data_IF_906034177004
#
_entry.id   IF_906034177004
#
_cell.length_a   1.000
_cell.length_b   1.000
_cell.length_c   1.000
_cell.angle_alpha   90.00
_cell.angle_beta   90.00
_cell.angle_gamma   90.00
#
_symmetry.space_group_name_H-M   'P 1'
#
loop_
_entity.id
_entity.type
_entity.pdbx_description
1 polymer ?
#
# COMPACT_ATOMS: atom_id res chain seq x y z
N UNK A 1 -36.78 -14.42 -44.50
CA UNK A 1 -35.07 -13.96 -44.50
C UNK A 1 -34.14 -15.02 -43.28
N UNK A 2 -33.19 -15.59 -43.64
CA UNK A 2 -32.77 -16.50 -43.42
C UNK A 2 -31.51 -15.62 -42.38
N UNK A 3 -31.43 -15.55 -41.55
CA UNK A 3 -30.35 -14.97 -40.41
C UNK A 3 -29.16 -15.90 -39.99
N UNK A 4 -27.86 -15.16 -41.18
CA UNK A 4 -26.71 -15.91 -41.55
C UNK A 4 -25.87 -16.07 -39.64
N UNK A 5 -25.77 -17.48 -39.60
CA UNK A 5 -25.30 -18.06 -38.35
C UNK A 5 -23.95 -17.09 -38.23
N UNK A 6 -23.44 -16.85 -39.43
CA UNK A 6 -21.73 -15.97 -39.18
C UNK A 6 -21.63 -14.66 -38.27
N UNK A 7 -23.32 -14.19 -37.95
CA UNK A 7 -23.27 -12.89 -37.63
C UNK A 7 -23.37 -13.30 -35.78
N UNK A 8 -24.11 -14.91 -35.29
CA UNK A 8 -24.66 -15.09 -34.49
C UNK A 8 -22.90 -15.56 -33.79
N UNK A 9 -22.48 -16.05 -34.21
CA UNK A 9 -21.14 -16.56 -33.85
C UNK A 9 -19.72 -15.19 -33.35
N UNK A 10 -19.93 -14.35 -34.70
CA UNK A 10 -19.35 -12.94 -34.41
C UNK A 10 -19.35 -12.54 -32.98
N UNK A 11 -20.73 -11.85 -33.32
CA UNK A 11 -21.45 -11.57 -31.42
C UNK A 11 -21.29 -11.64 -30.41
N UNK A 12 -21.08 -13.64 -30.38
CA UNK A 12 -20.79 -14.14 -29.01
C UNK A 12 -18.91 -14.10 -28.76
N UNK A 13 -18.08 -14.55 -29.71
CA UNK A 13 -17.09 -13.97 -30.02
C UNK A 13 -16.02 -12.74 -29.31
N UNK A 14 -17.07 -11.50 -29.78
CA UNK A 14 -16.79 -10.06 -29.13
C UNK A 14 -17.12 -9.68 -27.40
N UNK A 15 -18.22 -10.41 -26.86
CA UNK A 15 -18.74 -10.87 -25.80
C UNK A 15 -17.61 -11.56 -25.17
N UNK A 16 -16.99 -12.66 -25.20
CA UNK A 16 -15.73 -13.27 -24.50
C UNK A 16 -14.37 -12.19 -24.52
N UNK A 17 -14.37 -11.27 -25.06
CA UNK A 17 -12.79 -10.93 -25.17
C UNK A 17 -13.44 -9.68 -24.25
N UNK A 18 -14.51 -8.81 -23.09
CA UNK A 18 -13.96 -8.12 -22.35
C UNK A 18 -14.48 -8.96 -20.90
N UNK A 19 -13.15 -9.45 -20.67
CA UNK A 19 -12.51 -9.69 -19.47
C UNK A 19 -12.12 -8.42 -18.71
N UNK A 20 -12.92 -8.07 -17.92
CA UNK A 20 -13.02 -6.82 -17.22
C UNK A 20 -11.82 -7.42 -15.93
N UNK A 21 -10.53 -6.69 -15.77
CA UNK A 21 -9.91 -7.00 -15.40
C UNK A 21 -10.19 -6.03 -14.29
N UNK A 22 -11.15 -6.87 -12.92
CA UNK A 22 -11.35 -5.93 -11.67
C UNK A 22 -10.26 -5.93 -10.99
N UNK A 23 -9.59 -4.60 -10.80
CA UNK A 23 -8.90 -4.13 -9.57
C UNK A 23 -9.14 -4.40 -8.55
N UNK A 24 -8.39 -5.41 -7.39
CA UNK A 24 -8.82 -5.32 -6.58
C UNK A 24 -8.85 -3.64 -5.78
N UNK A 25 -9.54 -3.79 -5.10
CA UNK A 25 -9.94 -2.19 -4.69
C UNK A 25 -9.97 -3.19 -2.59
N UNK A 26 -8.93 -2.41 -1.84
CA UNK A 26 -9.06 -2.89 -0.63
C UNK A 26 -9.70 -2.08 0.54
N UNK A 27 -10.57 -2.12 1.32
CA UNK A 27 -11.44 -1.58 2.43
C UNK A 27 -10.75 -1.61 3.73
N UNK A 28 -9.99 -0.69 4.53
CA UNK A 28 -9.25 -0.48 5.47
C UNK A 28 -10.56 -0.43 6.64
N UNK A 29 -10.23 -1.04 7.92
CA UNK A 29 -10.82 -1.09 8.79
C UNK A 29 -11.25 0.67 9.71
N UNK A 30 -10.26 1.60 9.42
CA UNK A 30 -10.27 2.64 9.85
C UNK A 30 -9.67 3.45 8.69
N UNK A 31 -10.52 4.60 8.29
CA UNK A 31 -10.22 5.62 7.19
C UNK A 31 -9.42 6.55 7.58
N UNK A 32 -8.04 6.41 7.97
CA UNK A 32 -6.55 6.94 8.51
C UNK A 32 -6.02 8.01 7.69
N UNK A 33 -6.39 9.13 7.89
CA UNK A 33 -6.12 10.43 7.25
C UNK A 33 -4.65 11.11 7.58
N UNK A 34 -3.34 10.15 6.95
CA UNK A 34 -2.37 10.83 6.73
C UNK A 34 -1.97 12.73 6.80
N UNK A 35 -2.32 13.11 6.12
CA UNK A 35 -2.51 14.68 5.96
C UNK A 35 -2.48 15.69 7.25
N UNK A 36 -3.75 14.91 8.17
CA UNK A 36 -3.91 15.51 8.78
C UNK A 36 -3.05 14.99 10.51
N UNK A 37 -2.50 13.92 10.42
CA UNK A 37 -1.37 13.52 11.21
C UNK A 37 -0.25 14.50 10.58
N UNK A 38 0.54 14.44 9.50
CA UNK A 38 1.50 15.16 8.99
C UNK A 38 1.31 16.42 9.43
N UNK A 39 0.39 17.08 8.92
CA UNK A 39 0.36 18.39 8.34
C UNK A 39 -0.34 19.33 10.00
N UNK A 40 -0.93 18.66 10.29
CA UNK A 40 -1.46 19.40 11.83
C UNK A 40 -1.21 18.62 13.19
N UNK A 41 -0.53 17.77 13.47
CA UNK A 41 0.50 16.99 14.48
C UNK A 41 1.71 17.19 13.97
N UNK A 42 1.92 17.27 13.53
CA UNK A 42 3.76 17.66 13.11
C UNK A 42 4.55 16.22 12.80
N UNK A 43 3.71 14.72 12.21
CA UNK A 43 4.20 13.58 12.41
C UNK A 43 5.18 13.59 10.90
N UNK A 44 6.17 12.47 11.18
CA UNK A 44 6.60 12.53 10.20
C UNK A 44 6.51 11.00 9.80
N UNK A 45 6.68 10.12 8.66
CA UNK A 45 6.91 8.88 8.33
C UNK A 45 7.38 7.85 9.33
N UNK A 46 8.88 8.47 10.13
CA UNK A 46 9.31 7.39 10.71
C UNK A 46 8.78 7.09 11.86
N UNK A 47 8.11 8.35 12.42
CA UNK A 47 7.24 8.06 13.71
C UNK A 47 6.26 7.30 14.11
N UNK A 48 5.17 6.91 12.94
CA UNK A 48 4.52 6.00 12.95
C UNK A 48 5.27 4.36 12.15
N UNK A 49 5.67 4.20 11.06
CA UNK A 49 6.84 3.59 10.59
C UNK A 49 8.06 3.09 11.16
N UNK A 50 8.04 2.58 12.31
CA UNK A 50 9.33 3.00 13.02
C UNK A 50 10.71 1.52 12.11
N UNK A 51 10.07 0.63 11.88
CA UNK A 51 10.36 -0.44 11.27
C UNK A 51 11.65 -0.20 10.32
N UNK A 52 10.94 0.91 9.13
CA UNK A 52 11.38 0.80 7.69
C UNK A 52 13.18 0.86 7.53
N UNK A 53 13.81 1.78 8.22
CA UNK A 53 15.62 1.47 8.41
C UNK A 53 16.11 0.50 8.88
N UNK A 54 15.35 -0.48 9.72
CA UNK A 54 15.75 -1.38 10.05
C UNK A 54 15.57 -2.96 10.02
N UNK A 55 14.32 -3.16 9.64
CA UNK A 55 13.75 -3.76 8.76
C UNK A 55 13.50 -4.35 7.58
N UNK A 56 13.49 -5.69 6.94
CA UNK A 56 13.32 -6.05 5.89
C UNK A 56 12.03 -5.51 5.51
N UNK A 57 10.30 -5.88 6.66
CA UNK A 57 9.09 -5.14 5.93
C UNK A 57 9.28 -3.75 6.55
N UNK A 58 8.20 -3.08 6.63
CA UNK A 58 8.34 -1.62 6.89
C UNK A 58 7.41 -1.90 8.05
N UNK A 59 6.87 -2.01 9.28
CA UNK A 59 5.39 -2.73 10.02
C UNK A 59 4.67 -1.52 9.63
N UNK A 60 3.31 -1.77 9.94
CA UNK A 60 2.15 -0.64 9.58
C UNK A 60 2.14 -0.72 11.32
N UNK A 61 1.88 0.44 11.81
CA UNK A 61 1.78 0.73 13.35
C UNK A 61 0.49 0.67 13.81
N UNK A 62 -0.13 0.01 14.61
CA UNK A 62 -0.94 -0.54 15.59
C UNK A 62 -1.51 0.35 17.08
N UNK A 63 -2.07 -0.28 17.68
CA UNK A 63 -2.47 0.50 18.93
C UNK A 63 -1.66 1.33 19.46
N UNK A 64 -0.27 0.03 20.05
CA UNK A 64 1.02 0.14 20.67
C UNK A 64 1.13 1.66 20.22
N UNK A 65 1.46 2.26 19.19
CA UNK A 65 1.31 3.25 18.56
C UNK A 65 0.51 4.65 18.61
N UNK A 66 -0.91 4.72 18.60
CA UNK A 66 -1.88 5.64 18.21
C UNK A 66 -2.20 5.79 19.58
N UNK A 67 -2.04 4.52 20.78
CA UNK A 67 -2.36 5.20 21.92
C UNK A 67 -1.07 6.62 22.76
N UNK A 68 -0.14 6.01 22.55
CA UNK A 68 1.19 7.74 22.44
C UNK A 68 0.08 8.98 22.53
N UNK A 69 -1.07 9.08 21.67
CA UNK A 69 -2.10 10.23 21.23
C UNK A 69 -3.41 10.15 21.97
N UNK A 70 -3.97 8.59 21.30
CA UNK A 70 -5.25 8.59 21.40
C UNK A 70 -5.75 7.76 22.18
N UNK A 71 -5.66 8.17 23.59
CA UNK A 71 -6.03 7.50 25.02
C UNK A 71 -7.72 7.34 24.84
N UNK A 72 -7.56 8.86 24.90
CA UNK A 72 -8.96 9.25 24.39
C UNK A 72 -9.10 10.13 23.50
N UNK A 73 -10.32 9.89 23.31
CA UNK A 73 -10.91 10.91 22.03
C UNK A 73 -10.78 12.25 21.87
N UNK A 74 -9.17 12.94 20.64
CA UNK A 74 -9.69 14.16 20.67
C UNK A 74 -10.34 15.21 20.21
N UNK A 75 -11.56 14.13 19.47
CA UNK A 75 -12.17 14.99 18.53
C UNK A 75 -13.29 14.34 18.07
N UNK A 76 -14.34 14.57 17.83
CA UNK A 76 -15.34 14.38 17.26
C UNK A 76 -15.69 13.23 15.86
N UNK A 77 -14.49 12.81 15.75
CA UNK A 77 -14.35 11.73 14.02
C UNK A 77 -14.69 10.53 14.61
N UNK A 78 -15.86 9.80 13.98
CA UNK A 78 -16.27 8.35 14.32
C UNK A 78 -15.35 7.17 13.54
N UNK A 79 -14.14 8.23 13.29
CA UNK A 79 -12.62 7.35 12.78
C UNK A 79 -11.67 7.42 13.69
N UNK A 80 -11.64 8.38 14.43
CA UNK A 80 -10.72 8.60 15.91
C UNK A 80 -11.35 7.28 16.92
N UNK A 81 -12.88 7.91 17.11
CA UNK A 81 -13.85 6.76 18.26
C UNK A 81 -13.28 5.16 18.06
N UNK A 82 -13.41 4.88 16.73
CA UNK A 82 -12.86 3.32 16.43
C UNK A 82 -11.39 3.56 16.65
N UNK A 83 -10.69 3.43 16.54
CA UNK A 83 -9.50 3.74 17.15
C UNK A 83 -9.09 3.84 18.84
N UNK A 84 -10.18 4.59 19.31
CA UNK A 84 -9.76 4.31 20.91
C UNK A 84 -10.47 3.34 21.44
N UNK A 85 -11.73 2.79 20.26
CA UNK A 85 -12.11 1.70 21.21
C UNK A 85 -11.24 0.37 20.51
N UNK A 86 -10.44 0.08 19.81
CA UNK A 86 -9.33 -0.53 19.44
C UNK A 86 -8.45 -0.68 20.74
N UNK A 87 -7.96 0.66 20.93
CA UNK A 87 -7.15 0.76 22.18
C UNK A 87 -7.55 0.36 23.37
N UNK A 88 -8.96 0.43 23.96
CA UNK A 88 -9.73 -0.07 25.28
C UNK A 88 -9.76 -1.35 25.12
N UNK A 89 -10.01 -1.88 23.99
CA UNK A 89 -10.39 -3.19 23.94
C UNK A 89 -8.94 -4.23 24.13
N UNK A 90 -8.21 -3.44 23.96
CA UNK A 90 -6.53 -3.79 23.58
C UNK A 90 -6.99 -5.13 22.14
N UNK A 91 -6.97 -4.17 21.54
CA UNK A 91 -7.33 -5.35 20.18
C UNK A 91 -6.80 -4.69 19.09
N UNK A 92 -5.89 -5.82 18.45
CA UNK A 92 -4.99 -4.86 17.25
C UNK A 92 -5.97 -4.12 16.10
N UNK A 93 -5.90 -3.41 15.51
CA UNK A 93 -6.59 -2.61 13.99
C UNK A 93 -6.32 -4.03 13.05
N UNK A 94 -7.11 -4.71 12.14
CA UNK A 94 -6.90 -5.61 11.38
C UNK A 94 -6.74 -4.96 10.16
N UNK A 95 -5.50 -3.86 9.82
CA UNK A 95 -5.02 -3.37 8.76
C UNK A 95 -5.06 -4.39 7.74
N UNK A 96 -5.39 -3.91 6.77
CA UNK A 96 -5.33 -4.51 5.17
C UNK A 96 -4.01 -4.34 4.16
N UNK A 97 -2.73 -5.02 4.24
CA UNK A 97 -1.86 -4.99 3.39
C UNK A 97 -2.32 -4.66 2.08
N UNK A 98 -1.96 -3.07 1.56
CA UNK A 98 -2.21 -3.08 0.06
C UNK A 98 -0.85 -3.13 -0.85
N UNK A 99 0.11 -3.11 -0.18
CA UNK A 99 1.54 -3.14 -0.79
C UNK A 99 1.99 -4.26 -0.81
N UNK A 100 2.35 -5.02 -2.07
CA UNK A 100 2.71 -6.64 -1.55
C UNK A 100 3.59 -6.50 -3.08
N UNK A 101 4.84 -6.96 -2.42
CA UNK A 101 6.00 -7.82 -3.44
C UNK A 101 5.59 -9.24 -3.26
N UNK A 102 5.67 -10.24 -4.40
CA UNK A 102 5.39 -11.52 -4.33
C UNK A 102 6.41 -12.42 -3.46
N UNK A 103 5.62 -13.09 -2.95
CA UNK A 103 6.59 -13.86 -1.83
C UNK A 103 7.90 -14.86 -2.76
N UNK A 104 8.00 -15.18 -4.13
CA UNK A 104 9.41 -15.16 -4.46
C UNK A 104 10.40 -14.50 -5.25
N UNK A 105 9.73 -13.29 -4.59
CA UNK A 105 10.29 -12.01 -4.80
C UNK A 105 11.70 -11.29 -3.11
N UNK A 106 12.45 -11.04 -3.28
CA UNK A 106 13.17 -10.26 -2.03
C UNK A 106 12.95 -8.74 -2.04
N UNK A 107 12.87 -8.27 -1.20
CA UNK A 107 12.53 -6.80 -0.90
C UNK A 107 13.15 -6.48 0.77
N UNK A 108 13.74 -5.51 0.52
CA UNK A 108 13.97 -4.79 1.88
C UNK A 108 14.02 -3.52 1.97
N UNK A 109 13.21 -3.02 2.65
CA UNK A 109 12.55 -1.44 2.90
C UNK A 109 14.17 -0.66 3.81
N UNK A 110 15.14 -1.43 4.51
CA UNK A 110 15.90 -1.10 4.98
C UNK A 110 17.12 -1.13 3.66
N UNK A 111 17.09 -1.96 2.77
CA UNK A 111 18.33 -1.55 1.98
C UNK A 111 17.47 -0.65 1.18
N UNK A 112 16.83 -0.23 0.51
CA UNK A 112 16.08 0.79 -0.28
C UNK A 112 16.07 2.33 0.82
N UNK A 113 15.79 2.40 1.60
CA UNK A 113 15.24 3.42 2.42
C UNK A 113 16.92 3.86 3.18
N UNK A 114 17.12 2.87 3.90
CA UNK A 114 18.54 3.04 4.68
C UNK A 114 19.68 3.30 4.34
N UNK A 115 19.84 2.27 3.37
CA UNK A 115 21.40 2.19 2.34
C UNK A 115 21.36 3.15 1.44
N UNK A 116 20.02 2.47 0.10
CA UNK A 116 19.85 3.43 -0.78
C UNK A 116 19.75 5.38 -0.94
N UNK A 117 19.37 5.51 0.38
CA UNK A 117 18.80 6.83 0.45
C UNK A 117 17.56 7.27 -0.40
N UNK A 118 16.29 6.16 -0.72
CA UNK A 118 15.47 6.79 -1.56
C UNK A 118 14.10 7.40 -0.28
N UNK A 119 13.70 8.00 -0.70
CA UNK A 119 11.98 8.26 -0.60
C UNK A 119 11.30 7.73 -0.26
N UNK A 120 10.53 7.72 0.83
CA UNK A 120 8.92 6.99 0.68
C UNK A 120 8.12 6.95 -0.23
N UNK A 121 8.27 8.43 -1.21
CA UNK A 121 7.17 8.68 -1.92
C UNK A 121 7.55 8.15 -3.62
N UNK A 122 9.10 7.62 -3.23
CA UNK A 122 9.22 7.09 -4.73
C UNK A 122 8.50 5.86 -4.98
N UNK A 123 8.36 5.25 -4.21
CA UNK A 123 7.37 3.54 -4.60
C UNK A 123 5.83 3.85 -4.10
N UNK A 124 5.64 4.69 -2.70
CA UNK A 124 4.39 5.18 -2.37
C UNK A 124 3.24 6.29 -2.64
N UNK A 125 4.21 7.15 -3.87
CA UNK A 125 3.65 8.14 -4.01
C UNK A 125 3.28 9.43 -2.80
N UNK A 126 2.68 10.33 -2.63
CA UNK A 126 2.22 11.74 -2.18
C UNK A 126 0.91 10.77 -0.94
N UNK A 127 1.89 10.27 0.04
CA UNK A 127 0.80 9.86 1.13
C UNK A 127 0.72 10.74 2.27
N UNK A 128 1.68 11.88 2.31
CA UNK A 128 1.76 12.73 3.40
C UNK A 128 0.26 13.85 2.81
N UNK A 129 -0.03 13.83 1.77
CA UNK A 129 -1.30 14.56 1.15
C UNK A 129 -2.83 13.92 0.95
N UNK A 130 -2.59 12.31 2.01
CA UNK A 130 -3.77 11.67 1.79
C UNK A 130 -4.30 11.67 2.99
N UNK A 131 -6.20 12.06 2.54
CA UNK A 131 -6.92 11.73 3.79
C UNK A 131 -7.77 10.65 3.60
N UNK A 132 -7.04 9.52 3.03
CA UNK A 132 -7.95 8.24 2.95
C UNK A 132 -6.43 7.46 3.15
N UNK A 133 -7.01 6.10 3.72
CA UNK A 133 -5.79 5.19 2.92
C UNK A 133 -5.57 4.54 1.91
N UNK A 134 -5.07 3.88 1.35
CA UNK A 134 -4.97 2.64 0.37
C UNK A 134 -6.26 2.04 -0.08
N UNK A 135 -7.05 2.38 -1.23
CA UNK A 135 -7.88 1.18 -1.93
C UNK A 135 -7.14 0.35 -2.67
N UNK A 136 -5.49 0.91 -3.00
CA UNK A 136 -5.06 0.14 -4.20
C UNK A 136 -3.81 0.53 -4.13
N UNK A 137 -2.80 -0.26 -4.44
CA UNK A 137 -1.23 0.57 -4.47
C UNK A 137 -1.06 1.76 -5.69
N UNK A 138 -0.31 2.08 -4.79
CA UNK A 138 0.02 3.60 -5.51
C UNK A 138 0.69 3.47 -7.21
N UNK A 139 1.20 2.82 -7.04
CA UNK A 139 2.55 1.75 -8.23
C UNK A 139 2.31 0.32 -8.14
N UNK A 140 2.20 0.18 -9.92
CA UNK A 140 2.43 -1.52 -9.93
C UNK A 140 4.08 -2.04 -9.67
N UNK A 141 4.05 -2.72 -9.07
CA UNK A 141 4.94 -3.07 -8.34
C UNK A 141 5.19 -4.48 -8.88
N UNK A 142 5.78 -4.29 -10.51
CA UNK A 142 6.50 -6.19 -10.85
C UNK A 142 7.82 -5.56 -11.21
N UNK A 143 8.44 -6.63 -11.59
CA UNK A 143 9.58 -7.11 -12.12
C UNK A 143 10.21 -5.82 -13.06
N UNK A 144 9.53 -5.56 -14.05
CA UNK A 144 9.68 -4.16 -14.81
C UNK A 144 10.04 -3.04 -14.04
N UNK A 145 8.85 -2.78 -13.07
CA UNK A 145 9.48 -1.67 -12.70
C UNK A 145 10.43 -1.47 -11.51
N UNK A 146 10.89 -2.62 -10.89
CA UNK A 146 12.03 -2.67 -10.31
C UNK A 146 13.10 -2.68 -11.06
N UNK A 147 13.43 -3.28 -12.19
CA UNK A 147 14.36 -3.47 -12.76
C UNK A 147 14.71 -1.68 -14.08
N UNK A 148 14.07 -0.93 -14.20
CA UNK A 148 13.64 0.59 -14.92
C UNK A 148 14.42 1.28 -13.87
N UNK A 149 14.08 0.90 -11.93
CA UNK A 149 15.06 2.26 -10.72
C UNK A 149 16.20 0.96 -10.76
N UNK A 150 16.70 0.01 -11.06
CA UNK A 150 17.42 -0.49 -11.04
C UNK A 150 18.83 -0.19 -11.75
N UNK A 151 17.99 -0.04 -13.32
CA UNK A 151 18.89 0.46 -14.39
C UNK A 151 19.68 1.67 -14.24
N UNK A 152 18.59 2.44 -13.89
CA UNK A 152 18.38 4.17 -13.92
C UNK A 152 19.66 4.43 -12.69
N UNK A 153 19.51 3.75 -11.81
CA UNK A 153 20.35 4.16 -10.48
C UNK A 153 22.16 3.28 -10.32
N UNK A 154 21.71 2.25 -11.60
CA UNK A 154 23.11 1.06 -11.88
C UNK A 154 23.64 0.61 -10.80
N UNK A 155 22.55 -0.06 -10.16
CA UNK A 155 22.51 -1.17 -9.01
C UNK A 155 22.25 -2.61 -9.77
N UNK A 156 22.33 -3.29 -8.82
CA UNK A 156 22.77 -4.70 -9.26
C UNK A 156 21.37 -5.11 -9.90
N UNK A 157 21.49 -5.69 -10.82
CA UNK A 157 20.06 -6.59 -11.69
C UNK A 157 20.16 -7.89 -11.63
N UNK A 158 21.04 -8.96 -10.71
CA UNK A 158 21.09 -10.30 -11.26
C UNK A 158 20.05 -11.17 -10.76
N UNK A 159 19.94 -12.33 -11.56
CA UNK A 159 18.04 -12.55 -10.98
C UNK A 159 18.45 -12.79 -9.44
N UNK A 160 19.22 -13.66 -9.15
CA UNK A 160 19.35 -14.02 -7.95
C UNK A 160 19.44 -13.45 -6.64
N UNK A 161 19.52 -11.89 -7.12
CA UNK A 161 19.52 -10.71 -5.94
C UNK A 161 18.00 -11.08 -5.07
N UNK A 162 17.18 -10.84 -6.20
CA UNK A 162 15.90 -10.67 -6.31
C UNK A 162 15.37 -11.69 -6.00
N UNK A 163 15.66 -12.75 -6.49
CA UNK A 163 14.89 -14.02 -6.68
C UNK A 163 15.57 -15.47 -5.25
N UNK A 164 14.55 -15.94 -4.76
CA UNK A 164 15.19 -17.48 -4.19
C UNK A 164 14.53 -18.40 -4.87
#
# INVERSE_FOLDING_TARGET
MKRSPLFFTLFLLIILTISCSRSETYNQPVAYNHKLHVEEADLGCLDCHKGVLTHQKATIPNIDVCIECHEEAMSDSKEEEKVVNYISENRQIPWVQVHRVPDHAYFSHRRHVSLGKLGCQECHGNVAGMTRPFSRPAVKIDMEWCLRCHKKNRVDRDCATCHR
#
